data_IF_628545099595
#
_entry.id   IF_628545099595
#
_cell.length_a   1.000
_cell.length_b   1.000
_cell.length_c   1.000
_cell.angle_alpha   90.00
_cell.angle_beta   90.00
_cell.angle_gamma   90.00
#
_symmetry.space_group_name_H-M   'P 1'
#
loop_
_entity.id
_entity.type
_entity.pdbx_description
1 polymer ?
#
# COMPACT_ATOMS: atom_id res chain seq x y z
N UNK A 1 -21.67 -14.48 11.30
CA UNK A 1 -20.36 -13.65 11.27
C UNK A 1 -19.39 -14.65 12.17
N UNK A 2 -17.71 -15.07 11.85
CA UNK A 2 -17.16 -15.88 12.90
C UNK A 2 -15.96 -14.97 13.14
N UNK A 3 -14.73 -15.35 13.29
CA UNK A 3 -14.06 -14.87 13.73
C UNK A 3 -12.85 -13.79 12.81
N UNK A 4 -13.06 -14.44 11.62
CA UNK A 4 -12.59 -13.79 10.43
C UNK A 4 -13.24 -12.33 10.10
N UNK A 5 -14.08 -12.47 10.27
CA UNK A 5 -15.25 -11.22 10.28
C UNK A 5 -14.79 -10.36 11.05
N UNK A 6 -14.79 -10.75 11.74
CA UNK A 6 -14.14 -9.71 13.39
C UNK A 6 -12.45 -9.22 13.02
N UNK A 7 -11.83 -10.07 12.16
CA UNK A 7 -10.68 -9.62 12.47
C UNK A 7 -10.66 -8.89 11.03
N UNK A 8 -11.22 -9.06 10.17
CA UNK A 8 -11.65 -8.20 8.99
C UNK A 8 -12.06 -6.45 9.42
N UNK A 9 -13.18 -6.55 9.85
CA UNK A 9 -13.40 -5.24 10.79
C UNK A 9 -12.25 -4.71 11.39
N UNK A 10 -11.81 -5.46 12.48
CA UNK A 10 -10.55 -4.82 13.09
C UNK A 10 -9.50 -4.28 12.40
N UNK A 11 -9.02 -4.56 11.31
CA UNK A 11 -7.70 -4.30 10.32
C UNK A 11 -9.01 -3.27 9.76
N UNK A 12 -9.88 -3.04 9.07
CA UNK A 12 -10.42 -1.67 8.74
C UNK A 12 -10.45 -0.63 9.98
N UNK A 13 -11.13 -0.78 11.08
CA UNK A 13 -11.38 -0.24 12.18
C UNK A 13 -10.18 0.83 12.63
N UNK A 14 -8.93 -0.32 12.80
CA UNK A 14 -7.80 0.18 13.04
C UNK A 14 -7.22 1.00 12.23
N UNK A 15 -7.43 0.59 10.95
CA UNK A 15 -6.63 1.51 10.04
C UNK A 15 -7.37 2.78 9.44
N UNK A 16 -8.90 2.78 9.75
CA UNK A 16 -9.38 4.18 10.28
C UNK A 16 -9.13 4.76 11.49
N UNK A 17 -8.89 4.52 12.41
CA UNK A 17 -8.36 5.21 13.90
C UNK A 17 -7.02 5.45 13.97
N UNK A 18 -6.02 5.05 12.85
CA UNK A 18 -4.86 5.63 12.71
C UNK A 18 -5.19 7.10 11.91
N UNK A 19 -5.96 6.84 10.46
CA UNK A 19 -5.82 7.83 10.08
C UNK A 19 -6.33 8.89 10.61
N UNK A 20 -7.38 8.74 11.46
CA UNK A 20 -8.06 9.97 12.56
C UNK A 20 -7.05 10.41 12.90
N UNK A 21 -6.52 10.24 13.66
CA UNK A 21 -4.73 10.58 14.61
C UNK A 21 -4.21 11.19 13.10
N UNK A 22 -3.71 10.62 12.14
CA UNK A 22 -2.70 11.22 11.65
C UNK A 22 -3.11 12.31 10.73
N UNK A 23 -4.23 12.05 9.92
CA UNK A 23 -4.93 12.82 9.45
C UNK A 23 -5.08 12.37 7.41
N UNK A 24 -6.09 12.57 6.98
CA UNK A 24 -6.03 12.73 5.51
C UNK A 24 -4.62 13.42 5.01
N UNK A 25 -4.10 14.59 4.83
CA UNK A 25 -3.10 14.98 4.45
C UNK A 25 -2.11 14.33 4.48
N UNK A 26 -1.76 13.97 5.60
CA UNK A 26 -0.44 13.42 6.11
C UNK A 26 -0.45 11.74 5.22
N UNK A 27 -1.78 11.19 5.34
CA UNK A 27 -1.62 9.59 4.74
C UNK A 27 -1.66 9.67 3.14
N UNK A 28 -2.31 10.79 2.41
CA UNK A 28 -2.60 11.09 1.38
C UNK A 28 -1.00 11.52 0.50
N UNK A 29 -0.44 12.24 0.96
CA UNK A 29 0.68 12.75 0.87
C UNK A 29 2.04 11.73 0.98
N UNK A 30 1.83 10.83 1.88
CA UNK A 30 2.72 9.24 2.40
C UNK A 30 2.73 8.84 0.92
N UNK A 31 1.45 8.65 0.66
CA UNK A 31 1.15 7.61 -0.25
C UNK A 31 2.36 8.01 -1.56
N UNK A 32 1.91 9.50 -2.39
CA UNK A 32 2.29 9.60 -3.31
C UNK A 32 4.31 10.10 -2.88
N UNK A 33 4.15 10.28 -1.74
CA UNK A 33 6.27 10.16 -1.47
C UNK A 33 6.59 8.84 -2.04
N UNK A 34 6.13 7.79 -1.81
CA UNK A 34 6.02 6.54 -1.82
C UNK A 34 6.31 5.94 -3.28
N UNK A 35 5.30 6.55 -4.34
CA UNK A 35 4.95 6.16 -5.52
C UNK A 35 6.39 7.46 -6.22
N UNK A 36 6.24 8.30 -5.43
CA UNK A 36 7.35 8.88 -6.03
C UNK A 36 9.15 8.41 -6.27
N UNK A 37 9.28 8.19 -4.54
CA UNK A 37 10.33 7.56 -4.42
C UNK A 37 11.08 6.27 -4.75
N UNK A 38 9.62 5.41 -5.73
CA UNK A 38 10.05 4.34 -6.55
C UNK A 38 10.13 4.70 -7.98
N UNK A 39 9.02 5.74 -8.45
CA UNK A 39 9.64 6.21 -9.56
C UNK A 39 10.72 7.00 -9.69
N UNK A 40 11.32 7.87 -8.89
CA UNK A 40 12.67 8.55 -9.00
C UNK A 40 13.63 7.67 -8.83
N UNK A 41 13.57 6.07 -8.35
CA UNK A 41 14.80 5.39 -7.74
C UNK A 41 14.55 4.58 -9.22
N UNK A 42 13.57 4.01 -9.91
CA UNK A 42 13.29 3.57 -10.89
C UNK A 42 14.05 4.25 -12.46
N UNK A 43 13.94 5.61 -12.47
CA UNK A 43 14.18 6.25 -13.77
C UNK A 43 15.73 6.93 -13.69
N UNK A 44 16.15 6.83 -12.27
CA UNK A 44 17.41 7.76 -12.26
C UNK A 44 18.62 7.53 -11.30
N UNK A 45 18.14 6.20 -10.96
CA UNK A 45 19.11 4.85 -10.76
C UNK A 45 20.55 4.72 -11.17
N UNK A 46 20.86 5.07 -12.47
CA UNK A 46 21.56 4.61 -13.33
C UNK A 46 22.60 5.80 -13.63
N UNK A 47 22.17 7.32 -13.55
CA UNK A 47 22.45 8.31 -13.33
C UNK A 47 23.35 8.64 -12.32
N UNK A 48 22.84 7.98 -11.02
CA UNK A 48 23.94 8.34 -9.61
C UNK A 48 24.76 7.11 -9.28
N UNK A 49 24.77 5.95 -9.96
CA UNK A 49 25.52 4.67 -10.42
C UNK A 49 26.85 4.80 -10.55
N UNK A 50 26.53 5.98 -11.56
CA UNK A 50 28.25 6.13 -12.13
C UNK A 50 28.83 7.40 -10.98
N UNK A 51 28.79 7.21 -9.80
CA UNK A 51 29.28 8.10 -8.64
C UNK A 51 29.77 6.73 -7.59
N UNK A 52 29.48 5.83 -7.96
CA UNK A 52 29.94 4.24 -7.08
C UNK A 52 30.93 4.05 -7.87
N UNK A 53 31.79 4.59 -7.98
CA UNK A 53 33.12 3.71 -8.50
C UNK A 53 33.97 3.06 -7.72
N UNK A 54 33.61 2.78 -6.19
CA UNK A 54 34.53 2.11 -5.43
C UNK A 54 33.52 0.59 -5.45
N UNK A 55 32.57 0.68 -5.96
CA UNK A 55 31.52 -1.13 -6.14
C UNK A 55 31.55 -0.92 -7.58
N UNK A 56 32.70 -2.27 -7.65
CA UNK A 56 32.76 -2.91 -8.73
C UNK A 56 32.06 -3.69 -9.71
N UNK A 57 30.71 -4.54 -8.69
CA UNK A 57 29.97 -5.11 -9.10
C UNK A 57 28.95 -4.12 -9.37
N UNK A 58 28.23 -4.86 -10.55
CA UNK A 58 27.51 -3.89 -11.15
C UNK A 58 26.44 -3.83 -10.47
N UNK A 59 25.78 -5.06 -10.22
CA UNK A 59 24.48 -5.27 -9.37
C UNK A 59 24.33 -4.45 -8.06
N UNK A 60 25.29 -4.83 -7.35
CA UNK A 60 25.25 -3.96 -6.50
C UNK A 60 25.42 -2.69 -6.37
N UNK A 61 26.43 -2.08 -7.49
CA UNK A 61 26.13 -0.23 -7.58
C UNK A 61 25.28 -0.07 -7.55
N UNK A 62 24.18 -0.50 -8.54
CA UNK A 62 23.05 -0.07 -9.42
C UNK A 62 22.10 -0.38 -8.11
N UNK A 63 21.95 -1.62 -7.28
CA UNK A 63 20.88 -1.24 -6.48
C UNK A 63 21.66 -0.48 -4.92
N UNK A 64 22.58 -0.18 -5.09
CA UNK A 64 22.89 1.11 -4.20
C UNK A 64 22.19 2.35 -4.35
N UNK A 65 22.62 2.71 -5.89
CA UNK A 65 22.03 4.05 -5.82
C UNK A 65 20.22 4.03 -6.06
N UNK A 66 19.72 2.53 -6.65
CA UNK A 66 18.64 2.95 -6.33
C UNK A 66 17.56 2.71 -4.61
N UNK A 67 18.72 2.48 -3.71
CA UNK A 67 18.17 2.73 -2.71
C UNK A 67 19.06 3.69 -1.91
N UNK A 68 19.52 4.62 -2.50
CA UNK A 68 20.15 6.10 -1.89
C UNK A 68 19.21 7.03 -2.44
N UNK A 69 19.06 6.48 -4.02
CA UNK A 69 17.83 7.85 -4.29
C UNK A 69 16.41 7.40 -4.01
N UNK A 70 16.19 6.34 -3.19
CA UNK A 70 14.77 5.82 -2.81
C UNK A 70 14.65 6.32 -1.43
N UNK A 71 15.90 6.19 -0.60
CA UNK A 71 16.19 7.04 0.98
C UNK A 71 15.80 8.35 0.96
N UNK A 72 16.75 8.82 -0.04
CA UNK A 72 16.91 10.29 -0.11
C UNK A 72 15.41 11.05 -0.69
N UNK A 73 14.78 10.39 -1.00
CA UNK A 73 13.44 10.95 -2.11
C UNK A 73 12.64 10.78 -0.22
N UNK A 74 12.23 9.93 0.06
CA UNK A 74 11.55 9.49 1.15
C UNK A 74 11.81 10.74 2.45
N UNK A 75 12.88 11.08 2.97
CA UNK A 75 13.93 12.17 3.61
C UNK A 75 13.55 13.32 3.07
N UNK A 76 13.21 13.67 1.66
CA UNK A 76 12.77 14.90 1.42
C UNK A 76 11.45 15.04 1.34
N UNK A 77 10.75 13.96 1.23
CA UNK A 77 9.27 14.16 1.13
C UNK A 77 8.77 13.93 2.63
N UNK A 78 9.30 13.18 3.49
CA UNK A 78 8.96 13.34 4.78
C UNK A 78 8.96 14.58 5.56
N UNK A 79 9.90 15.68 4.83
CA UNK A 79 9.85 16.72 5.43
C UNK A 79 8.69 17.64 5.01
N UNK A 80 8.53 17.78 3.74
CA UNK A 80 7.49 18.44 3.11
C UNK A 80 5.91 18.04 3.72
N UNK A 81 6.34 16.48 4.19
CA UNK A 81 5.14 15.95 4.94
C UNK A 81 4.90 16.69 6.36
N UNK A 82 5.93 16.95 6.88
CA UNK A 82 5.63 17.39 8.01
C UNK A 82 5.04 18.84 8.23
N UNK A 83 5.66 19.58 7.16
CA UNK A 83 5.63 21.07 6.68
C UNK A 83 3.88 21.10 6.51
N UNK A 84 3.72 20.16 5.57
CA UNK A 84 2.21 20.15 5.10
C UNK A 84 1.11 20.22 6.41
N UNK A 85 1.53 19.07 7.29
CA UNK A 85 0.74 18.87 8.55
C UNK A 85 0.82 19.91 9.07
N UNK A 86 1.77 20.39 9.43
CA UNK A 86 1.61 21.87 10.05
C UNK A 86 0.65 23.17 9.76
N UNK A 87 0.51 23.10 7.95
CA UNK A 87 -0.01 24.02 7.47
C UNK A 87 -1.76 23.84 7.78
N UNK A 88 -2.12 22.40 7.91
CA UNK A 88 -3.35 22.11 8.22
C UNK A 88 -3.44 22.20 9.53
N UNK A 89 -3.21 22.11 10.73
CA UNK A 89 -3.01 22.50 11.90
C UNK A 89 -3.21 23.74 12.42
N UNK A 90 -2.53 24.65 11.43
CA UNK A 90 -2.51 26.40 11.41
C UNK A 90 -3.28 26.98 10.49
N UNK A 91 -3.75 26.16 9.96
CA UNK A 91 -5.33 27.00 8.87
C UNK A 91 -6.64 26.22 9.69
N UNK A 92 -6.61 25.81 10.87
CA UNK A 92 -7.86 24.81 11.91
C UNK A 92 -8.57 23.96 11.45
N UNK A 93 -8.14 23.60 9.97
CA UNK A 93 -9.12 22.58 9.18
C UNK A 93 -8.49 20.85 10.00
N UNK A 94 -7.98 21.23 10.96
CA UNK A 94 -7.98 19.67 11.33
C UNK A 94 -8.68 18.76 11.74
N UNK A 95 -9.79 19.50 12.11
CA UNK A 95 -11.01 18.60 12.16
C UNK A 95 -12.21 18.04 10.81
N UNK A 96 -11.57 18.77 9.67
CA UNK A 96 -12.07 18.26 8.53
C UNK A 96 -11.01 16.95 7.96
N UNK A 97 -9.81 17.56 8.33
CA UNK A 97 -8.68 16.63 7.74
C UNK A 97 -8.49 15.45 8.45
N UNK A 98 -8.89 15.05 9.80
CA UNK A 98 -9.44 14.03 10.41
C UNK A 98 -10.04 13.21 9.64
N UNK A 99 -11.90 13.78 9.77
CA UNK A 99 -12.91 13.02 9.20
C UNK A 99 -12.11 12.24 7.92
N UNK A 100 -11.72 13.41 6.82
CA UNK A 100 -11.12 12.65 5.63
C UNK A 100 -10.21 11.37 5.79
N UNK A 101 -9.77 11.36 6.94
CA UNK A 101 -8.90 10.62 7.51
C UNK A 101 -8.98 9.36 7.30
N UNK A 102 -10.47 9.41 8.55
CA UNK A 102 -11.44 8.00 8.22
C UNK A 102 -11.68 7.34 7.43
N UNK A 103 -12.48 8.28 6.39
CA UNK A 103 -12.42 7.79 5.18
C UNK A 103 -11.67 6.86 4.29
N UNK A 104 -10.73 7.85 4.01
CA UNK A 104 -9.50 7.38 3.46
C UNK A 104 -8.48 6.10 4.03
N UNK A 105 -8.38 5.94 5.29
CA UNK A 105 -7.99 5.00 6.40
C UNK A 105 -8.78 3.88 6.40
N UNK A 106 -10.28 4.05 6.06
CA UNK A 106 -11.50 2.87 5.59
C UNK A 106 -11.01 2.33 4.71
N UNK A 107 -10.91 3.11 3.77
CA UNK A 107 -10.80 2.36 1.99
C UNK A 107 -9.63 1.82 2.11
N UNK A 108 -8.18 2.52 2.62
CA UNK A 108 -7.20 1.89 2.63
C UNK A 108 -7.11 0.18 3.28
N UNK A 109 -8.00 0.59 4.65
CA UNK A 109 -8.10 -1.04 5.23
C UNK A 109 -9.02 -1.88 4.32
N UNK A 110 -10.07 -1.78 3.95
CA UNK A 110 -10.54 -2.39 2.65
C UNK A 110 -9.85 -2.55 1.81
N UNK A 111 -8.64 -1.79 1.07
CA UNK A 111 -7.65 -2.39 0.21
C UNK A 111 -6.74 -3.25 0.57
N UNK A 112 -6.53 -3.12 1.79
CA UNK A 112 -5.60 -4.06 2.36
C UNK A 112 -6.19 -5.22 2.60
N UNK A 113 -7.27 -5.25 3.59
CA UNK A 113 -8.29 -6.50 3.61
C UNK A 113 -7.94 -7.38 2.37
N UNK A 114 -8.44 -6.91 1.14
CA UNK A 114 -8.75 -7.17 -0.44
C UNK A 114 -7.34 -8.09 -1.11
N UNK A 115 -6.27 -7.28 -0.78
CA UNK A 115 -5.07 -7.60 -1.27
C UNK A 115 -4.59 -9.20 0.04
N UNK A 116 -4.72 -9.12 0.76
CA UNK A 116 -4.84 -10.12 1.65
C UNK A 116 -5.22 -11.57 1.33
N UNK A 117 -7.00 -11.38 1.72
CA UNK A 117 -7.54 -12.32 1.18
C UNK A 117 -7.94 -12.95 -0.50
N UNK A 118 -7.16 -12.11 -1.37
CA UNK A 118 -6.45 -12.32 -2.79
C UNK A 118 -5.61 -13.02 -2.17
N UNK A 119 -4.70 -13.23 -1.63
CA UNK A 119 -3.04 -13.35 -1.29
C UNK A 119 -3.26 -15.08 -0.79
N UNK A 120 -4.83 -15.14 0.02
CA UNK A 120 -5.18 -16.34 0.71
C UNK A 120 -6.02 -17.07 -0.42
N UNK A 121 -6.60 -16.29 -1.04
CA UNK A 121 -7.35 -17.18 -2.16
C UNK A 121 -6.84 -18.21 -2.98
N UNK A 122 -5.36 -16.90 -3.94
CA UNK A 122 -4.89 -17.24 -5.09
C UNK A 122 -3.53 -18.28 -4.56
N UNK A 123 -3.18 -18.31 -3.23
CA UNK A 123 -1.95 -19.10 -2.65
C UNK A 123 -2.22 -20.40 -2.09
N UNK A 124 -2.97 -20.14 -1.57
CA UNK A 124 -3.95 -21.63 -0.23
C UNK A 124 -5.09 -21.67 -0.22
N UNK A 125 -4.81 -22.80 0.44
CA UNK A 125 -6.50 -24.43 0.27
C UNK A 125 -7.23 -23.88 1.50
N UNK A 126 -7.03 -22.55 1.88
CA UNK A 126 -7.91 -21.65 2.82
C UNK A 126 -9.78 -21.43 2.79
N UNK A 127 -9.78 -20.98 1.03
CA UNK A 127 -11.40 -20.95 0.72
C UNK A 127 -12.02 -21.99 1.16
N UNK A 128 -11.25 -23.55 0.85
CA UNK A 128 -11.94 -24.54 1.53
C UNK A 128 -12.52 -25.32 2.05
N UNK A 129 -12.03 -24.35 4.10
CA UNK A 129 -12.44 -24.34 5.52
C UNK A 129 -13.38 -23.74 5.76
N UNK A 130 -14.54 -24.45 7.01
CA UNK A 130 -15.66 -23.61 7.15
C UNK A 130 -15.51 -22.12 7.42
N UNK A 131 -14.39 -21.67 8.24
CA UNK A 131 -14.28 -21.06 9.20
C UNK A 131 -14.44 -19.62 7.46
N UNK A 132 -13.75 -19.84 6.58
CA UNK A 132 -14.03 -19.11 5.20
C UNK A 132 -15.12 -18.92 4.57
N UNK A 133 -15.99 -20.38 4.50
CA UNK A 133 -17.03 -20.77 4.11
C UNK A 133 -18.63 -19.42 4.87
N UNK A 134 -18.32 -19.96 6.29
CA UNK A 134 -19.22 -19.56 7.19
C UNK A 134 -18.80 -17.50 6.98
N UNK A 135 -17.81 -17.16 6.61
CA UNK A 135 -17.71 -15.75 6.84
C UNK A 135 -18.74 -14.92 6.09
N UNK A 136 -19.13 -14.04 6.74
CA UNK A 136 -20.04 -12.95 5.70
C UNK A 136 -19.57 -11.80 4.76
N UNK A 137 -18.10 -11.83 5.44
CA UNK A 137 -17.47 -10.73 4.08
C UNK A 137 -16.88 -11.00 3.48
N UNK A 138 -16.52 -12.25 3.38
CA UNK A 138 -15.81 -12.76 2.32
C UNK A 138 -15.81 -12.84 0.98
N UNK A 139 -17.30 -12.98 0.82
CA UNK A 139 -17.99 -12.80 -0.16
C UNK A 139 -18.08 -11.85 -0.63
N UNK A 140 -18.39 -10.72 -0.20
CA UNK A 140 -18.37 -9.04 -0.61
C UNK A 140 -16.97 -8.88 -0.86
N UNK A 141 -16.21 -8.91 -0.39
CA UNK A 141 -14.77 -8.57 -0.97
C UNK A 141 -14.47 -9.26 -1.95
N UNK A 142 -14.57 -10.46 -2.12
CA UNK A 142 -14.59 -11.40 -3.78
C UNK A 142 -14.84 -10.94 -4.52
N UNK A 143 -16.56 -10.24 -4.57
CA UNK A 143 -17.09 -9.35 -5.51
C UNK A 143 -15.91 -8.11 -6.24
N UNK A 144 -15.37 -8.12 -5.44
CA UNK A 144 -14.43 -6.33 -5.73
C UNK A 144 -13.25 -6.79 -6.04
N UNK A 145 -12.40 -8.40 -5.68
CA UNK A 145 -11.67 -9.11 -5.98
C UNK A 145 -11.45 -9.31 -7.61
N UNK A 146 -12.55 -9.91 -7.57
CA UNK A 146 -13.02 -10.97 -8.93
C UNK A 146 -12.50 -10.69 -10.40
N UNK A 147 -12.95 -9.21 -10.50
CA UNK A 147 -12.69 -8.71 -11.57
C UNK A 147 -11.45 -8.41 -11.68
N UNK A 148 -10.38 -8.05 -10.87
CA UNK A 148 -8.94 -7.07 -10.79
C UNK A 148 -8.43 -8.80 -11.27
N UNK A 149 -8.81 -9.92 -10.66
CA UNK A 149 -8.21 -11.20 -10.66
C UNK A 149 -8.26 -11.45 -12.27
N UNK A 150 -9.17 -11.46 -12.90
CA UNK A 150 -9.34 -12.12 -14.19
C UNK A 150 -8.67 -11.24 -14.95
N UNK A 151 -8.77 -10.01 -14.63
CA UNK A 151 -7.86 -9.34 -15.69
C UNK A 151 -6.16 -9.59 -15.61
N UNK A 152 -5.70 -9.82 -14.12
CA UNK A 152 -4.33 -10.02 -13.63
C UNK A 152 -4.20 -11.76 -14.56
N UNK A 153 -5.47 -12.73 -14.55
CA UNK A 153 -4.91 -13.91 -15.56
C UNK A 153 -5.14 -13.77 -16.72
N UNK A 154 -5.61 -12.79 -17.42
CA UNK A 154 -5.76 -12.51 -18.73
C UNK A 154 -4.63 -11.71 -19.37
N UNK A 155 -3.52 -10.77 -18.25
CA UNK A 155 -2.34 -9.97 -18.69
C UNK A 155 -1.58 -10.71 -18.42
N UNK A 156 -1.18 -11.92 -17.56
CA UNK A 156 0.08 -12.42 -17.31
C UNK A 156 0.37 -14.03 -17.97
N UNK A 157 1.35 -14.19 -18.69
CA UNK A 157 1.63 -15.71 -18.76
C UNK A 157 2.10 -16.48 -17.98
N UNK A 158 2.49 -16.05 -17.00
CA UNK A 158 2.91 -16.95 -15.77
C UNK A 158 1.53 -17.48 -14.92
N UNK A 159 0.24 -16.80 -15.30
CA UNK A 159 -0.88 -17.26 -14.48
C UNK A 159 -1.95 -18.15 -15.75
N UNK A 160 -1.09 -18.17 -17.20
CA UNK A 160 -2.19 -19.14 -18.32
C UNK A 160 -1.46 -20.47 -17.91
N UNK A 161 -0.46 -20.53 -17.78
CA UNK A 161 0.05 -22.18 -18.37
C UNK A 161 -0.76 -22.97 -17.50
N UNK A 162 -1.09 -23.03 -16.67
CA UNK A 162 -1.41 -24.58 -15.58
C UNK A 162 -2.43 -24.49 -15.79
N UNK A 163 -2.96 -25.32 -16.77
CA UNK A 163 -4.22 -26.16 -17.26
C UNK A 163 -3.61 -27.84 -17.00
#
# INVERSE_FOLDING_TARGET
MNWLDFVILGVIGFSALISLVRGFAKEALSLVIWFGAFFISSNYYAKLAVYFTNIEDEMFRNGAAIAALFVATLVVGAVVNYVIGQLVQKTGLSGTDRILGVVFGGLRGVLIVSAVLFFMDAFTAFPSSDWWKESQLVPEFSRIIAPFFEHLKATSSFLSGTI
#
